data_IF_694268163188
#
_entry.id   IF_694268163188
#
_cell.length_a   1.000
_cell.length_b   1.000
_cell.length_c   1.000
_cell.angle_alpha   90.00
_cell.angle_beta   90.00
_cell.angle_gamma   90.00
#
_symmetry.space_group_name_H-M   'P 1'
#
loop_
_entity.id
_entity.type
_entity.pdbx_description
1 polymer ?
#
# COMPACT_ATOMS: atom_id res chain seq x y z
N UNK A 1 14.18 3.18 0.85
CA UNK A 1 13.16 2.49 1.25
C UNK A 1 11.53 3.67 0.75
N UNK A 2 10.63 2.61 0.95
CA UNK A 2 9.35 3.33 -0.22
C UNK A 2 8.57 2.89 0.87
N UNK A 3 7.13 3.50 0.68
CA UNK A 3 6.12 3.27 1.25
C UNK A 3 5.34 2.48 0.71
N UNK A 4 4.70 1.55 0.73
CA UNK A 4 3.72 0.77 -0.08
C UNK A 4 1.88 0.35 0.24
N UNK A 5 1.70 1.37 -0.29
CA UNK A 5 -0.06 0.92 -0.01
C UNK A 5 -0.32 -0.56 -0.67
N UNK A 6 -1.62 -0.81 0.09
CA UNK A 6 -2.04 -2.21 -0.43
C UNK A 6 -2.52 -2.59 -1.97
N UNK A 7 -3.02 -1.62 -2.56
CA UNK A 7 -3.15 -1.51 -4.14
C UNK A 7 -1.88 -2.05 -4.85
N UNK A 8 -0.61 -1.60 -4.46
CA UNK A 8 0.82 -2.15 -5.40
C UNK A 8 1.01 -3.05 -4.59
N UNK A 9 0.77 -3.61 -3.19
CA UNK A 9 1.16 -5.24 -3.02
C UNK A 9 0.48 -6.23 -3.48
N UNK A 10 -0.82 -6.05 -3.66
CA UNK A 10 -1.84 -7.24 -4.27
C UNK A 10 -1.05 -7.86 -5.53
N UNK A 11 -0.50 -6.90 -6.42
CA UNK A 11 0.26 -7.51 -7.92
C UNK A 11 1.39 -7.95 -7.75
N UNK A 12 2.02 -7.70 -6.58
CA UNK A 12 3.13 -9.23 -6.42
C UNK A 12 2.62 -10.24 -5.92
N UNK A 13 1.25 -10.56 -5.49
CA UNK A 13 0.34 -11.19 -4.59
C UNK A 13 0.05 -12.40 -6.23
N UNK A 14 -0.52 -11.58 -6.83
CA UNK A 14 -0.95 -12.23 -7.82
C UNK A 14 -1.32 -11.70 -9.21
N UNK A 15 -1.37 -12.21 -10.46
CA UNK A 15 -0.66 -11.80 -11.50
C UNK A 15 -1.94 -10.37 -11.95
N UNK A 16 -1.40 -9.44 -12.27
CA UNK A 16 -2.26 -8.24 -13.04
C UNK A 16 -1.47 -7.76 -14.10
N UNK A 17 -1.97 -6.78 -14.31
CA UNK A 17 -1.25 -5.80 -15.67
C UNK A 17 -0.09 -5.16 -15.15
N UNK A 18 0.04 -4.52 -13.44
CA UNK A 18 0.94 -4.26 -13.25
C UNK A 18 2.16 -4.55 -12.62
N UNK A 19 2.22 -6.21 -12.29
CA UNK A 19 2.92 -6.79 -11.57
C UNK A 19 4.23 -6.93 -12.01
N UNK A 20 4.51 -7.03 -13.27
CA UNK A 20 5.72 -6.58 -13.66
C UNK A 20 6.44 -5.34 -13.27
N UNK A 21 6.04 -4.13 -13.18
CA UNK A 21 6.92 -3.28 -13.09
C UNK A 21 6.78 -3.06 -11.45
N UNK A 22 6.11 -3.55 -10.88
CA UNK A 22 5.75 -3.60 -9.44
C UNK A 22 6.65 -4.68 -8.63
N UNK A 23 6.88 -5.97 -9.72
CA UNK A 23 8.01 -6.70 -9.16
C UNK A 23 9.80 -6.22 -9.05
N UNK A 24 9.53 -5.51 -10.35
CA UNK A 24 10.96 -4.92 -10.71
C UNK A 24 11.34 -3.38 -10.04
N UNK A 25 10.35 -2.81 -9.53
CA UNK A 25 10.63 -2.07 -7.69
C UNK A 25 10.89 -2.59 -6.83
N UNK A 26 9.80 -3.38 -6.30
CA UNK A 26 10.18 -4.44 -5.12
C UNK A 26 11.59 -4.92 -4.86
N UNK A 27 12.64 -5.69 -6.53
CA UNK A 27 13.68 -6.73 -6.07
C UNK A 27 14.53 -4.93 -6.35
N UNK A 28 13.98 -3.68 -6.19
CA UNK A 28 15.63 -2.57 -5.87
C UNK A 28 15.16 -2.29 -4.69
N UNK A 29 14.26 -2.58 -3.78
CA UNK A 29 14.34 -2.42 -2.43
C UNK A 29 14.66 -3.36 -1.30
N UNK A 30 15.65 -3.32 -0.63
CA UNK A 30 16.06 -3.26 0.93
C UNK A 30 14.64 -4.65 1.60
N UNK A 31 13.84 -3.84 1.63
CA UNK A 31 12.39 -3.96 2.41
C UNK A 31 10.95 -2.67 2.27
N UNK A 32 10.04 -3.33 2.11
CA UNK A 32 9.35 -2.34 2.07
C UNK A 32 8.78 -2.08 2.96
N UNK A 33 8.35 -0.66 3.36
CA UNK A 33 8.04 0.12 4.29
C UNK A 33 6.21 -0.06 4.08
N UNK A 34 5.52 -0.54 5.34
CA UNK A 34 3.99 -1.17 5.07
C UNK A 34 3.40 -0.43 6.53
N UNK A 35 1.99 0.45 6.25
CA UNK A 35 0.87 0.27 7.03
C UNK A 35 0.52 -0.99 8.28
N UNK A 36 0.43 -1.21 9.12
CA UNK A 36 -0.23 -2.33 9.91
C UNK A 36 -1.73 -3.21 9.53
N UNK A 37 -2.69 -2.22 9.25
CA UNK A 37 -3.86 -2.78 8.28
C UNK A 37 -3.56 -2.76 6.83
N UNK A 38 -1.81 -3.00 6.13
CA UNK A 38 -2.20 -3.22 4.92
C UNK A 38 -2.49 -4.75 4.28
N UNK A 39 -1.83 -5.44 5.42
CA UNK A 39 -2.02 -6.76 5.44
C UNK A 39 -3.41 -7.47 5.26
N UNK A 40 -4.52 -6.98 6.23
CA UNK A 40 -6.16 -6.87 5.78
C UNK A 40 -6.44 -6.65 4.96
N UNK A 41 -5.99 -5.28 4.39
CA UNK A 41 -6.49 -5.29 3.13
C UNK A 41 -5.89 -5.66 1.99
N UNK A 42 -4.78 -6.01 1.97
CA UNK A 42 -4.14 -7.16 0.62
C UNK A 42 -5.36 -8.15 0.96
N UNK A 43 -6.00 -9.06 2.36
CA UNK A 43 -6.89 -10.00 2.05
C UNK A 43 -8.19 -9.75 1.76
N UNK A 44 -8.14 -8.62 1.80
CA UNK A 44 -10.18 -8.13 1.69
C UNK A 44 -9.56 -7.98 -0.22
N UNK A 45 -8.90 -7.37 -0.68
CA UNK A 45 -9.28 -7.82 -2.27
C UNK A 45 -8.82 -8.99 -2.91
N UNK A 46 -7.96 -9.76 -2.28
CA UNK A 46 -7.58 -10.77 -2.60
C UNK A 46 -9.41 -11.84 -2.59
N UNK A 47 -9.65 -11.69 -1.24
CA UNK A 47 -10.51 -12.52 -0.89
C UNK A 47 -12.14 -11.74 -2.06
N UNK A 48 -12.20 -10.42 -2.41
CA UNK A 48 -13.47 -10.21 -3.33
C UNK A 48 -12.79 -10.68 -4.64
N UNK A 49 -11.70 -10.74 -5.27
CA UNK A 49 -11.10 -11.41 -6.40
C UNK A 49 -11.63 -12.64 -6.83
N UNK A 50 -11.44 -13.48 -5.56
CA UNK A 50 -12.01 -14.94 -5.97
C UNK A 50 -13.21 -15.13 -5.91
N UNK A 51 -13.97 -14.18 -4.70
CA UNK A 51 -15.84 -14.20 -5.22
C UNK A 51 -16.08 -14.06 -6.31
N UNK A 52 -15.41 -12.96 -6.95
CA UNK A 52 -15.64 -12.57 -8.65
C UNK A 52 -15.27 -13.71 -8.96
N UNK A 53 -14.53 -14.59 -8.93
CA UNK A 53 -13.80 -15.77 -9.97
C UNK A 53 -12.99 -15.65 -10.66
N UNK A 54 -12.19 -14.53 -10.40
CA UNK A 54 -10.95 -14.08 -10.98
C UNK A 54 -9.81 -15.14 -11.12
N UNK A 55 -10.08 -15.94 -9.76
CA UNK A 55 -9.07 -17.18 -9.66
C UNK A 55 -9.43 -18.26 -8.46
N UNK A 56 -9.41 -19.81 -8.05
CA UNK A 56 -9.96 -20.11 -7.83
C UNK A 56 -8.83 -20.32 -5.99
N UNK A 57 -9.46 -21.18 -5.04
CA UNK A 57 -8.61 -21.60 -3.67
C UNK A 57 -8.20 -22.19 -3.85
N UNK A 58 -7.39 -22.54 -5.13
CA UNK A 58 -5.58 -22.88 -5.13
C UNK A 58 -4.92 -21.38 -5.39
N UNK A 59 -5.23 -20.47 -6.39
CA UNK A 59 -3.96 -19.55 -6.17
C UNK A 59 -4.69 -18.43 -5.17
N UNK A 60 -5.76 -18.53 -4.44
CA UNK A 60 -5.73 -17.68 -3.04
C UNK A 60 -4.82 -18.50 -2.16
N UNK A 61 -4.73 -19.58 -2.03
CA UNK A 61 -3.80 -20.60 -1.04
C UNK A 61 -2.13 -20.14 -1.53
N UNK A 62 -2.04 -19.67 -2.88
CA UNK A 62 -0.35 -19.53 -2.82
C UNK A 62 -0.39 -17.87 -2.47
N UNK A 63 -1.35 -17.58 -3.20
CA UNK A 63 -1.21 -15.74 -2.93
C UNK A 63 -1.11 -15.55 -1.22
N UNK A 64 -2.09 -16.17 -0.41
CA UNK A 64 -1.66 -15.78 0.86
C UNK A 64 -0.41 -16.40 1.58
N UNK A 65 0.27 -17.07 0.71
CA UNK A 65 1.66 -17.12 1.46
C UNK A 65 2.52 -16.45 0.69
N UNK A 66 2.59 -16.08 -0.43
CA UNK A 66 3.48 -14.84 -0.64
C UNK A 66 3.25 -13.62 0.25
N UNK A 67 1.77 -13.48 0.36
CA UNK A 67 1.41 -12.45 1.31
C UNK A 67 2.55 -12.42 2.75
N UNK A 68 2.70 -13.95 3.39
CA UNK A 68 3.22 -13.92 4.72
C UNK A 68 4.45 -13.51 4.11
N UNK A 69 5.28 -14.08 3.45
CA UNK A 69 6.71 -14.41 3.16
C UNK A 69 7.42 -12.80 3.09
N UNK A 70 5.83 -11.40 2.03
CA UNK A 70 6.45 -9.83 2.68
C UNK A 70 6.12 -9.63 3.66
N UNK A 71 5.42 -10.00 4.18
CA UNK A 71 5.22 -9.45 5.62
C UNK A 71 6.42 -9.78 6.74
N UNK A 72 6.94 -11.06 6.39
CA UNK A 72 7.74 -11.90 7.34
C UNK A 72 8.80 -10.65 6.87
N UNK A 73 8.84 -9.80 6.19
CA UNK A 73 10.23 -9.56 5.77
C UNK A 73 9.98 -7.41 5.64
N UNK A 74 8.90 -7.36 5.29
CA UNK A 74 8.81 -5.89 5.60
C UNK A 74 8.52 -5.30 6.82
N UNK A 75 9.02 -3.99 6.91
CA UNK A 75 9.03 -2.98 7.87
C UNK A 75 7.94 -2.08 8.61
N UNK A 76 6.90 -2.42 9.51
CA UNK A 76 5.34 -2.35 9.89
C UNK A 76 5.60 -1.15 10.60
N UNK A 77 4.97 -0.01 9.80
CA UNK A 77 3.94 0.76 10.58
C UNK A 77 2.95 0.70 11.83
N UNK A 78 3.64 0.52 12.99
CA UNK A 78 2.40 -0.28 14.17
C UNK A 78 1.29 1.07 14.29
N UNK A 79 0.27 1.02 14.55
CA UNK A 79 -0.92 1.51 14.82
C UNK A 79 -0.61 2.70 16.12
N UNK A 80 -1.51 3.87 16.31
CA UNK A 80 -0.94 4.86 16.92
C UNK A 80 -1.35 6.11 17.14
N UNK A 81 -1.55 6.48 18.42
CA UNK A 81 -2.68 7.88 18.52
C UNK A 81 -2.43 8.86 17.75
N UNK A 82 -1.47 9.70 17.29
CA UNK A 82 -0.97 10.39 16.13
C UNK A 82 -1.34 10.06 15.25
N UNK A 83 -0.90 8.68 14.29
CA UNK A 83 -1.92 8.29 13.35
C UNK A 83 -3.21 8.46 13.49
N UNK A 84 -3.95 7.91 14.51
CA UNK A 84 -5.05 8.00 13.94
C UNK A 84 -5.99 9.25 13.69
N UNK A 85 -5.09 10.33 14.43
CA UNK A 85 -5.53 12.01 14.57
C UNK A 85 -4.91 12.72 12.85
N UNK A 86 -4.23 12.40 12.36
CA UNK A 86 -3.48 12.67 11.38
C UNK A 86 -4.40 11.91 10.37
N UNK A 87 -5.12 10.59 10.31
CA UNK A 87 -6.28 10.02 9.42
C UNK A 87 -7.11 11.58 9.46
N UNK A 88 -7.73 11.61 10.29
CA UNK A 88 -8.83 11.88 10.54
C UNK A 88 -8.87 13.63 10.37
N UNK A 89 -7.44 14.25 10.31
CA UNK A 89 -7.72 15.44 9.42
C UNK A 89 -7.32 15.04 8.35
N UNK A 90 -6.78 14.15 7.33
CA UNK A 90 -6.50 13.60 6.60
C UNK A 90 -8.43 13.79 5.59
N UNK A 91 -8.96 12.65 6.16
CA UNK A 91 -10.27 12.69 5.90
C UNK A 91 -11.26 14.04 5.35
N UNK A 92 -10.91 15.55 6.40
CA UNK A 92 -11.06 16.10 6.24
C UNK A 92 -10.73 17.38 5.27
N UNK A 93 -9.56 17.18 4.61
CA UNK A 93 -8.99 17.67 3.80
C UNK A 93 -8.83 16.95 1.95
N UNK A 94 -9.33 15.89 2.52
CA UNK A 94 -8.80 15.03 0.94
C UNK A 94 -10.37 13.95 0.54
N UNK A 95 -10.39 13.61 -0.57
CA UNK A 95 -11.34 12.70 -1.39
C UNK A 95 -11.28 11.34 -0.77
N UNK A 96 -10.88 11.21 0.58
CA UNK A 96 -10.06 9.53 0.91
C UNK A 96 -11.29 8.64 1.55
N UNK A 97 -11.58 8.05 1.67
CA UNK A 97 -11.52 7.02 2.43
C UNK A 97 -10.98 6.77 3.69
N UNK A 98 -11.52 6.06 4.66
CA UNK A 98 -10.66 5.65 5.60
C UNK A 98 -9.48 4.96 5.83
N UNK A 99 -9.95 3.77 4.91
CA UNK A 99 -8.72 2.69 4.92
C UNK A 99 -7.25 3.60 3.96
N UNK A 100 -7.87 4.28 3.26
CA UNK A 100 -6.67 5.62 2.42
C UNK A 100 -6.22 6.45 3.44
N UNK A 101 -6.92 7.00 3.87
CA UNK A 101 -6.40 8.03 4.90
C UNK A 101 -5.24 7.54 6.21
N UNK A 102 -5.63 6.37 6.37
CA UNK A 102 -5.08 5.40 7.45
C UNK A 102 -3.66 5.01 6.83
N UNK A 103 -3.37 4.83 5.57
CA UNK A 103 -2.14 4.52 4.65
C UNK A 103 -1.69 5.89 4.46
N UNK A 104 -2.40 7.21 4.23
CA UNK A 104 -1.44 8.23 4.12
C UNK A 104 -0.63 8.69 5.66
N UNK A 105 -1.54 8.64 6.60
CA UNK A 105 -1.51 9.02 8.13
C UNK A 105 0.13 8.08 8.63
N UNK A 106 0.09 6.95 7.99
CA UNK A 106 1.08 6.11 8.19
C UNK A 106 2.38 6.11 7.46
N UNK A 107 2.58 6.58 6.40
CA UNK A 107 3.53 7.57 5.67
C UNK A 107 3.57 8.41 5.67
N UNK A 108 3.05 9.32 6.41
CA UNK A 108 3.72 10.35 7.28
C UNK A 108 4.31 10.61 8.37
N UNK A 109 3.82 9.63 9.15
CA UNK A 109 4.34 9.57 10.42
C UNK A 109 5.99 8.62 10.03
N UNK A 110 5.97 7.50 9.20
CA UNK A 110 7.34 7.16 8.55
C UNK A 110 8.20 8.13 7.98
N UNK A 111 7.72 9.09 7.51
CA UNK A 111 8.48 10.33 7.36
C UNK A 111 8.75 11.34 7.99
N UNK A 112 8.34 10.77 9.55
CA UNK A 112 8.73 11.56 10.56
C UNK A 112 8.40 13.01 10.62
N UNK A 113 6.89 13.16 9.48
CA UNK A 113 6.59 14.26 9.57
C UNK A 113 7.32 15.42 8.13
N UNK A 114 8.02 14.33 7.76
CA UNK A 114 8.28 15.22 6.34
C UNK A 114 8.52 14.39 5.29
N UNK A 115 7.08 14.61 4.72
CA UNK A 115 6.77 13.96 3.57
C UNK A 115 7.88 14.04 2.20
N UNK A 116 8.28 14.96 1.99
CA UNK A 116 9.50 14.65 0.61
C UNK A 116 10.65 14.02 0.62
N UNK A 117 10.51 13.32 1.98
CA UNK A 117 11.50 12.51 2.23
C UNK A 117 11.31 10.54 2.31
N UNK A 118 10.37 10.54 1.54
CA UNK A 118 9.95 9.30 1.37
C UNK A 118 8.58 9.62 0.19
N UNK A 119 9.06 8.33 -0.62
CA UNK A 119 8.22 8.21 -1.93
C UNK A 119 6.61 7.34 -1.63
N UNK A 120 5.67 7.23 -2.21
CA UNK A 120 4.96 5.81 -2.13
C UNK A 120 4.51 5.57 -3.50
N UNK A 121 4.13 4.41 -2.92
CA UNK A 121 3.80 3.31 -3.99
C UNK A 121 2.52 3.22 -4.14
N UNK A 122 1.06 3.31 -5.18
CA UNK A 122 0.40 3.36 -4.85
C UNK A 122 -0.38 3.11 -6.38
N UNK A 123 -1.20 2.12 -6.27
CA UNK A 123 -2.25 2.42 -7.88
C UNK A 123 -3.51 2.85 -7.51
N UNK A 124 -3.20 3.60 -6.59
CA UNK A 124 -4.99 3.80 -6.33
C UNK A 124 -5.00 6.03 -6.58
N UNK A 125 -5.66 6.33 -7.67
CA UNK A 125 -5.00 7.53 -7.72
C UNK A 125 -5.64 8.49 -7.23
N UNK A 126 -6.75 8.27 -5.96
CA UNK A 126 -7.42 9.07 -5.24
C UNK A 126 -6.08 9.40 -4.29
N UNK A 127 -5.58 8.60 -3.49
CA UNK A 127 -4.15 8.45 -2.35
C UNK A 127 -3.22 8.97 -2.68
N UNK A 128 -2.63 8.84 -4.42
CA UNK A 128 -1.50 8.98 -4.84
C UNK A 128 -1.44 10.93 -5.21
N UNK A 129 -3.21 11.16 -5.79
CA UNK A 129 -3.21 12.70 -5.69
C UNK A 129 -3.24 13.31 -4.14
N UNK A 130 -3.49 12.98 -3.29
CA UNK A 130 -4.03 13.23 -1.79
C UNK A 130 -1.84 13.19 -1.47
N UNK A 131 -1.31 12.22 -1.70
CA UNK A 131 0.24 12.31 -1.12
C UNK A 131 0.33 13.32 -1.72
N UNK A 132 0.53 13.69 -3.07
CA UNK A 132 1.23 14.59 -3.84
C UNK A 132 1.02 16.36 -3.19
N UNK A 133 -0.47 16.35 -3.04
CA UNK A 133 -0.66 17.40 -2.72
C UNK A 133 0.11 17.58 -0.76
N UNK A 134 -0.07 16.78 -0.03
CA UNK A 134 0.83 16.62 1.36
C UNK A 134 1.97 16.78 1.23
N UNK A 135 2.67 16.96 -0.04
CA UNK A 135 4.23 16.81 -0.20
C UNK A 135 5.02 15.97 -0.75
N UNK A 136 4.75 14.19 -0.52
CA UNK A 136 5.29 13.15 -0.98
C UNK A 136 5.75 13.07 -2.36
N UNK A 137 6.55 12.11 -2.63
CA UNK A 137 6.96 11.98 -3.84
C UNK A 137 6.01 10.87 -4.32
N UNK A 138 5.55 10.72 -5.40
CA UNK A 138 5.16 9.18 -5.54
C UNK A 138 5.41 8.64 -7.04
N UNK A 139 6.03 7.60 -6.81
CA UNK A 139 6.43 6.73 -8.06
C UNK A 139 5.25 6.93 -9.28
N UNK A 140 5.65 7.27 -10.48
CA UNK A 140 5.08 6.91 -11.67
C UNK A 140 4.79 5.72 -11.61
N UNK A 141 3.76 4.78 -12.13
CA UNK A 141 3.70 3.64 -12.71
C UNK A 141 3.05 3.96 -14.10
N UNK A 142 2.52 4.82 -14.44
CA UNK A 142 1.99 4.58 -16.05
C UNK A 142 2.40 3.79 -17.04
N UNK A 143 3.69 4.39 -17.21
CA UNK A 143 4.39 3.49 -18.37
C UNK A 143 4.92 2.05 -17.50
N UNK A 144 4.66 1.34 -16.61
CA UNK A 144 4.91 0.06 -16.32
C UNK A 144 4.57 -0.92 -17.21
#
# INVERSE_FOLDING_TARGET
MKFWDASAIVPLLVLESSSRHLQSLAAQESAMLVWWGSKVECVSALARRERDGAFDARVMAIALQRLQQLADAWHEIDPSDPIRETAERFLRVHPLRAADALQLAAAFAAAERRPASLEIITLDDRLANAARKEGFGVVDLADG
#
